data_IF_483549688559
#
_entry.id   IF_483549688559
#
_cell.length_a   1.000
_cell.length_b   1.000
_cell.length_c   1.000
_cell.angle_alpha   90.00
_cell.angle_beta   90.00
_cell.angle_gamma   90.00
#
_symmetry.space_group_name_H-M   'P 1'
#
loop_
_entity.id
_entity.type
_entity.pdbx_description
1 polymer ?
#
# COMPACT_ATOMS: atom_id res chain seq x y z
N UNK A 1 17.29 -31.98 15.39
CA UNK A 1 18.13 -31.24 15.97
C UNK A 1 17.85 -29.81 15.29
N UNK A 2 16.57 -29.20 15.20
CA UNK A 2 16.54 -27.71 14.12
C UNK A 2 17.99 -27.05 14.18
N UNK A 3 18.64 -27.11 13.12
CA UNK A 3 20.00 -26.61 12.78
C UNK A 3 19.27 -24.91 13.18
N UNK A 4 19.76 -24.16 14.04
CA UNK A 4 19.29 -23.07 13.88
C UNK A 4 20.25 -22.21 13.04
N UNK A 5 19.60 -21.83 11.82
CA UNK A 5 19.41 -21.09 10.61
C UNK A 5 19.84 -19.52 10.71
N UNK A 6 21.21 -19.54 11.19
CA UNK A 6 21.30 -17.85 11.16
C UNK A 6 21.94 -17.28 10.19
N UNK A 7 21.72 -16.58 9.51
CA UNK A 7 22.27 -15.84 8.39
C UNK A 7 22.50 -14.05 8.30
N UNK A 8 23.84 -13.82 7.73
CA UNK A 8 24.69 -13.02 8.12
C UNK A 8 24.09 -11.81 7.03
N UNK A 9 24.10 -10.70 6.93
CA UNK A 9 23.38 -9.62 5.77
C UNK A 9 24.32 -9.71 4.86
N UNK A 10 25.63 -9.78 4.67
CA UNK A 10 26.64 -10.40 3.84
C UNK A 10 26.17 -11.49 2.77
N UNK A 11 25.33 -12.60 3.72
CA UNK A 11 24.87 -13.93 3.03
C UNK A 11 23.45 -13.70 2.60
N UNK A 12 23.07 -13.27 3.31
CA UNK A 12 21.21 -13.05 3.10
C UNK A 12 21.10 -13.38 1.48
N UNK A 13 21.79 -12.39 0.28
CA UNK A 13 21.38 -12.11 -1.05
C UNK A 13 22.04 -13.14 -1.90
N UNK A 14 23.12 -13.63 -1.44
CA UNK A 14 23.66 -15.49 -2.08
C UNK A 14 23.12 -16.12 -1.36
N UNK A 15 23.14 -16.60 -0.40
CA UNK A 15 23.22 -18.29 0.02
C UNK A 15 21.52 -17.93 0.48
N UNK A 16 20.45 -16.98 0.71
CA UNK A 16 19.15 -17.47 0.89
C UNK A 16 18.36 -17.80 -0.05
N UNK A 17 18.68 -17.42 -1.71
CA UNK A 17 18.02 -17.63 -2.71
C UNK A 17 18.36 -19.58 -3.53
N UNK A 18 20.00 -19.64 -2.64
CA UNK A 18 20.48 -21.05 -3.01
C UNK A 18 19.43 -21.93 -1.85
N UNK A 19 19.31 -22.01 -0.90
CA UNK A 19 18.57 -22.14 0.13
C UNK A 19 16.80 -22.89 -0.50
N UNK A 20 16.23 -21.23 -0.56
CA UNK A 20 14.87 -21.12 -0.82
C UNK A 20 14.50 -22.19 -2.55
N UNK A 21 15.42 -22.39 -2.94
CA UNK A 21 15.60 -23.46 -4.02
C UNK A 21 15.48 -25.14 -3.62
N UNK A 22 15.80 -25.51 -2.54
CA UNK A 22 16.21 -26.66 -1.99
C UNK A 22 15.15 -26.92 -0.84
N UNK A 23 15.02 -25.73 -0.59
CA UNK A 23 13.95 -25.94 0.40
C UNK A 23 12.82 -24.58 0.39
N UNK A 24 11.59 -24.53 -0.48
CA UNK A 24 10.84 -23.69 -0.57
C UNK A 24 10.73 -23.11 0.24
N UNK A 25 10.15 -23.67 1.47
CA UNK A 25 9.88 -23.25 3.07
C UNK A 25 11.14 -22.92 4.06
N UNK A 26 11.54 -21.98 4.13
CA UNK A 26 12.80 -22.05 5.28
C UNK A 26 12.65 -20.79 6.49
N UNK A 27 12.99 -21.27 7.47
CA UNK A 27 13.02 -20.33 8.65
C UNK A 27 14.42 -20.11 9.13
N UNK A 28 14.35 -18.85 9.30
CA UNK A 28 15.48 -18.23 9.52
C UNK A 28 16.13 -17.26 10.44
N UNK A 29 16.94 -16.62 10.97
CA UNK A 29 17.71 -15.77 11.75
C UNK A 29 18.55 -14.57 11.20
N UNK A 30 18.37 -13.59 11.74
CA UNK A 30 19.92 -12.40 11.79
C UNK A 30 19.32 -11.48 12.59
N UNK A 31 20.91 -10.90 13.21
CA UNK A 31 20.65 -9.45 14.08
C UNK A 31 20.41 -8.73 14.09
N UNK A 32 19.71 -8.10 13.49
CA UNK A 32 18.31 -6.89 12.98
C UNK A 32 19.52 -6.24 12.04
N UNK A 33 20.23 -6.67 11.46
CA UNK A 33 21.00 -6.34 10.25
C UNK A 33 20.76 -6.60 8.90
N UNK A 34 19.81 -7.37 8.88
CA UNK A 34 19.39 -7.47 7.36
C UNK A 34 18.08 -6.50 7.49
N UNK A 35 17.85 -5.81 6.14
CA UNK A 35 17.36 -4.37 5.56
C UNK A 35 16.44 -5.45 4.40
N UNK A 36 15.10 -4.52 4.46
CA UNK A 36 14.58 -4.54 3.31
C UNK A 36 15.07 -4.83 1.70
N UNK A 37 16.13 -3.90 1.26
CA UNK A 37 16.80 -4.22 0.20
C UNK A 37 17.39 -5.51 -0.15
N UNK A 38 18.01 -5.68 0.84
CA UNK A 38 19.01 -6.94 0.64
C UNK A 38 17.72 -8.43 0.67
N UNK A 39 16.64 -8.57 1.62
CA UNK A 39 15.37 -9.00 1.25
C UNK A 39 14.47 -9.69 -0.09
N UNK A 40 14.38 -8.08 -0.58
CA UNK A 40 13.76 -7.72 -1.92
C UNK A 40 14.88 -8.22 -3.11
N UNK A 41 16.19 -8.06 -3.17
CA UNK A 41 16.94 -8.23 -3.99
C UNK A 41 17.26 -9.78 -3.87
N UNK A 42 17.74 -10.66 -2.69
CA UNK A 42 16.98 -12.38 -2.37
C UNK A 42 16.31 -12.83 -3.28
N UNK A 43 15.07 -12.13 -3.12
CA UNK A 43 13.93 -13.53 -3.07
C UNK A 43 12.83 -13.23 -4.49
N UNK A 44 12.80 -11.51 -4.80
CA UNK A 44 12.05 -10.81 -6.42
C UNK A 44 12.43 -11.62 -7.15
N UNK A 45 14.28 -11.92 -7.55
CA UNK A 45 14.45 -12.68 -8.89
C UNK A 45 13.57 -14.14 -9.18
N UNK A 46 13.75 -14.68 -7.18
CA UNK A 46 12.87 -16.34 -8.02
C UNK A 46 11.41 -16.42 -7.98
N UNK A 47 10.75 -14.81 -7.89
CA UNK A 47 9.27 -15.25 -8.20
C UNK A 47 9.15 -14.57 -9.79
N UNK A 48 10.41 -14.31 -10.71
CA UNK A 48 10.59 -13.79 -11.87
C UNK A 48 10.77 -12.34 -12.43
N UNK A 49 9.49 -12.55 -13.16
CA UNK A 49 9.46 -10.80 -13.19
C UNK A 49 8.08 -10.47 -13.73
N UNK A 50 7.69 -9.16 -14.04
CA UNK A 50 6.23 -8.09 -13.76
C UNK A 50 5.98 -8.57 -12.68
N UNK A 51 6.67 -8.07 -11.09
CA UNK A 51 6.12 -8.29 -9.70
C UNK A 51 4.82 -7.30 -9.19
N UNK A 52 3.99 -8.15 -8.64
CA UNK A 52 3.13 -7.50 -7.97
C UNK A 52 3.27 -7.40 -6.60
N UNK A 53 3.60 -6.21 -6.02
CA UNK A 53 3.96 -6.67 -4.58
C UNK A 53 3.20 -6.25 -3.63
N UNK A 54 2.43 -6.64 -2.47
CA UNK A 54 1.78 -6.12 -1.11
C UNK A 54 2.73 -6.21 -0.17
N UNK A 55 2.82 -5.45 0.48
CA UNK A 55 3.25 -4.82 1.77
C UNK A 55 2.71 -4.90 2.70
N UNK A 56 2.71 -5.51 3.85
CA UNK A 56 2.64 -4.73 5.05
C UNK A 56 2.85 -4.47 6.14
N UNK A 57 3.30 -3.39 6.82
CA UNK A 57 4.18 -2.38 7.37
C UNK A 57 3.54 -1.74 8.86
N UNK A 58 3.55 -2.17 9.97
CA UNK A 58 3.41 -1.16 10.81
C UNK A 58 2.99 0.26 10.56
N UNK A 59 4.58 0.84 9.77
CA UNK A 59 5.02 2.04 9.19
C UNK A 59 5.62 2.14 8.53
N UNK A 60 5.01 2.52 7.36
CA UNK A 60 5.95 2.94 6.23
C UNK A 60 7.26 3.69 6.18
N UNK A 61 9.22 3.12 5.83
CA UNK A 61 9.76 4.25 5.96
C UNK A 61 10.33 4.67 4.26
N UNK A 62 10.34 5.71 4.40
CA UNK A 62 10.63 6.23 3.06
C UNK A 62 11.81 5.19 2.13
N UNK A 63 13.03 4.82 2.62
CA UNK A 63 13.81 4.05 2.37
C UNK A 63 13.11 3.37 1.89
N UNK A 64 12.23 2.23 2.38
CA UNK A 64 11.81 1.44 1.13
C UNK A 64 10.92 1.73 0.74
N UNK A 65 9.71 2.76 0.22
CA UNK A 65 8.81 3.04 -0.58
C UNK A 65 9.82 3.53 -2.28
N UNK A 66 10.99 4.24 -1.76
CA UNK A 66 12.29 4.56 -2.84
C UNK A 66 13.08 3.05 -3.48
N UNK A 67 12.92 2.31 -2.63
CA UNK A 67 13.78 1.17 -3.14
C UNK A 67 12.53 0.67 -4.19
N UNK A 68 11.30 0.58 -4.03
CA UNK A 68 10.33 0.12 -4.53
C UNK A 68 10.05 0.87 -6.02
N UNK A 69 10.16 2.13 -5.61
CA UNK A 69 10.26 3.50 -7.01
C UNK A 69 11.31 3.05 -7.74
N UNK A 70 12.34 2.85 -7.60
CA UNK A 70 13.50 1.74 -8.01
C UNK A 70 12.92 0.95 -8.55
N UNK A 71 12.16 -0.21 -8.39
CA UNK A 71 12.30 -1.16 -8.41
C UNK A 71 11.14 -1.37 -10.03
N UNK A 72 10.39 0.40 -9.65
CA UNK A 72 9.31 0.18 -10.60
C UNK A 72 9.73 0.74 -11.78
N UNK A 73 11.33 1.63 -11.78
CA UNK A 73 12.13 2.47 -13.09
C UNK A 73 12.57 1.16 -13.60
N UNK A 74 13.06 0.23 -13.28
CA UNK A 74 13.46 -0.40 -14.09
C UNK A 74 12.56 -1.28 -14.56
N UNK A 75 11.39 -0.95 -14.90
CA UNK A 75 9.99 -2.10 -15.18
C UNK A 75 9.97 -3.17 -14.74
N UNK A 76 10.71 -3.80 -13.46
CA UNK A 76 10.04 -5.07 -12.79
C UNK A 76 8.77 -4.88 -11.90
N UNK A 77 8.53 -3.96 -11.37
CA UNK A 77 7.47 -3.52 -10.45
C UNK A 77 6.30 -3.18 -11.14
N UNK A 78 4.50 -4.20 -11.11
CA UNK A 78 3.55 -3.41 -12.09
C UNK A 78 2.24 -3.11 -11.00
N UNK A 79 2.02 -3.62 -9.98
CA UNK A 79 1.47 -3.18 -9.02
C UNK A 79 2.02 -2.90 -7.64
N UNK A 80 1.52 -2.37 -6.79
CA UNK A 80 2.00 -1.95 -5.28
C UNK A 80 0.76 -1.47 -4.85
N UNK A 81 0.71 -2.94 -3.65
CA UNK A 81 -0.21 -2.90 -2.55
C UNK A 81 0.51 -2.63 -1.08
N UNK A 82 0.42 -1.62 -0.32
CA UNK A 82 0.51 -0.87 0.82
C UNK A 82 -0.91 -1.15 1.96
N UNK A 83 -0.26 -2.11 2.69
CA UNK A 83 -1.05 -1.96 3.75
C UNK A 83 -0.33 -1.34 5.55
N UNK A 84 -0.79 -0.06 6.36
CA UNK A 84 0.18 0.54 7.49
C UNK A 84 -1.02 0.30 8.09
N UNK A 85 -0.74 0.30 9.75
CA UNK A 85 -1.43 1.08 10.75
C UNK A 85 -2.27 2.17 11.01
N UNK A 86 -1.88 3.21 10.11
CA UNK A 86 -2.12 4.64 10.40
C UNK A 86 -2.40 5.26 8.59
N UNK A 87 -3.21 5.86 8.59
CA UNK A 87 -3.27 6.37 7.29
C UNK A 87 -1.96 7.32 6.94
N UNK A 88 -1.35 6.56 5.65
CA UNK A 88 -0.10 7.26 5.40
C UNK A 88 -0.02 7.52 3.72
N UNK A 89 -1.25 7.84 3.31
CA UNK A 89 -1.89 7.90 1.74
C UNK A 89 -1.07 8.75 1.29
N UNK A 90 -0.93 9.78 1.65
CA UNK A 90 -0.29 11.37 1.15
C UNK A 90 1.44 10.92 1.29
N UNK A 91 1.97 10.39 2.33
CA UNK A 91 3.19 9.93 2.06
C UNK A 91 3.70 8.96 1.29
N UNK A 92 3.24 8.19 0.86
CA UNK A 92 2.88 6.94 0.29
C UNK A 92 3.29 7.42 -1.42
N UNK A 93 1.71 8.25 -1.39
CA UNK A 93 1.20 8.99 -2.78
C UNK A 93 2.71 10.06 -3.40
N UNK A 94 3.19 11.00 -3.04
CA UNK A 94 4.26 11.71 -2.93
C UNK A 94 5.63 11.00 -3.28
N UNK A 95 5.76 9.79 -3.19
CA UNK A 95 6.89 8.62 -3.72
C UNK A 95 6.95 8.13 -5.20
N UNK A 96 5.40 7.77 -5.52
CA UNK A 96 5.23 7.44 -6.76
C UNK A 96 4.55 8.35 -7.21
N UNK A 97 4.74 7.97 -9.02
CA UNK A 97 4.08 8.90 -10.09
C UNK A 97 2.76 8.77 -10.12
N UNK A 98 2.08 9.32 -10.34
CA UNK A 98 0.24 9.27 -10.39
C UNK A 98 0.12 8.04 -11.25
N UNK A 99 0.06 8.03 -12.41
CA UNK A 99 0.39 6.55 -13.08
C UNK A 99 0.56 5.36 -12.63
N UNK A 100 1.37 5.41 -11.63
CA UNK A 100 1.56 4.23 -11.41
C UNK A 100 0.79 3.36 -10.02
N UNK A 101 -0.26 2.64 -10.69
CA UNK A 101 -0.65 1.78 -9.45
C UNK A 101 -0.51 1.53 -8.58
N UNK A 102 -0.88 2.31 -7.47
CA UNK A 102 -0.70 1.98 -6.13
C UNK A 102 -2.18 2.11 -5.36
N UNK A 103 -2.62 0.78 -4.57
CA UNK A 103 -3.43 0.76 -3.25
C UNK A 103 -2.95 0.71 -2.21
N UNK A 104 -3.58 2.20 -1.63
CA UNK A 104 -2.82 2.03 -0.07
C UNK A 104 -4.25 1.84 0.90
N UNK A 105 -3.71 0.97 1.82
CA UNK A 105 -4.70 0.93 2.98
C UNK A 105 -4.56 1.06 4.39
N UNK A 106 -5.18 1.04 5.03
CA UNK A 106 -4.68 0.83 6.72
C UNK A 106 -5.61 0.50 7.57
N UNK A 107 -5.01 -0.61 8.64
CA UNK A 107 -5.81 -1.26 9.63
C UNK A 107 -5.23 -1.62 10.97
N UNK A 108 -5.63 -1.14 11.98
CA UNK A 108 -5.25 -0.43 13.17
C UNK A 108 -4.02 -1.92 13.81
N UNK A 109 -4.56 -3.09 13.34
CA UNK A 109 -4.02 -4.71 13.59
C UNK A 109 -3.27 -5.31 12.53
N UNK A 110 -2.07 -4.39 12.12
CA UNK A 110 -1.52 -4.50 11.46
C UNK A 110 -0.07 -4.27 12.31
N UNK A 111 0.44 -5.47 12.65
CA UNK A 111 1.60 -5.48 14.12
C UNK A 111 2.80 -6.52 13.43
N UNK A 112 2.91 -7.07 12.10
CA UNK A 112 4.15 -7.73 12.05
C UNK A 112 4.08 -7.30 10.54
N UNK A 113 5.58 -7.15 9.97
CA UNK A 113 5.20 -7.22 8.67
C UNK A 113 5.47 -8.31 8.26
N UNK A 114 5.03 -8.37 6.86
CA UNK A 114 4.93 -9.33 5.80
C UNK A 114 4.60 -8.45 4.13
N UNK A 115 6.42 -9.23 3.56
CA UNK A 115 6.16 -8.94 1.79
C UNK A 115 6.10 -10.42 0.93
N UNK A 116 4.66 -9.86 0.20
CA UNK A 116 4.34 -10.87 -0.95
C UNK A 116 4.15 -10.40 -2.12
N UNK A 117 5.52 -11.71 -3.22
CA UNK A 117 5.76 -10.88 -4.54
C UNK A 117 4.72 -11.64 -5.23
N UNK A 118 4.12 -11.47 -5.70
CA UNK A 118 3.61 -12.43 -7.14
C UNK A 118 4.04 -11.84 -8.72
N UNK A 119 4.54 -12.88 -8.89
CA UNK A 119 5.79 -13.10 -10.76
C UNK A 119 5.55 -13.91 -11.18
N UNK A 120 5.84 -13.85 -12.27
CA UNK A 120 5.84 -14.67 -13.62
C UNK A 120 6.39 -16.24 -13.18
N UNK A 121 6.99 -16.44 -12.54
CA UNK A 121 7.28 -17.75 -11.89
C UNK A 121 6.91 -18.40 -10.55
N UNK A 122 6.63 -17.67 -9.69
CA UNK A 122 5.27 -17.68 -8.84
C UNK A 122 5.67 -16.73 -7.84
N UNK A 123 5.11 -17.14 -6.60
CA UNK A 123 5.02 -16.41 -5.07
C UNK A 123 6.51 -16.44 -4.76
N UNK A 124 6.58 -15.32 -4.12
CA UNK A 124 8.02 -14.96 -2.92
C UNK A 124 7.37 -14.05 -1.85
N UNK A 125 7.28 -15.01 -0.64
CA UNK A 125 6.31 -14.28 0.63
C UNK A 125 7.84 -14.25 2.09
N UNK A 126 7.63 -13.11 2.30
CA UNK A 126 8.88 -13.00 3.53
C UNK A 126 7.59 -12.36 5.16
N UNK A 127 7.65 -13.52 5.71
CA UNK A 127 7.29 -13.05 7.45
C UNK A 127 8.74 -12.60 7.76
N UNK A 128 8.68 -11.15 8.81
CA UNK A 128 9.46 -10.85 9.27
C UNK A 128 9.71 -9.89 9.52
N UNK A 129 10.90 -8.98 10.67
CA UNK A 129 10.93 -7.78 10.29
C UNK A 129 11.23 -6.92 9.08
N UNK A 130 10.56 -5.99 8.13
CA UNK A 130 11.35 -5.69 7.17
C UNK A 130 11.78 -4.23 7.36
N UNK A 131 12.90 -3.75 7.76
CA UNK A 131 13.69 -2.55 8.15
C UNK A 131 14.11 -2.11 6.79
N UNK A 132 13.90 -0.59 6.90
CA UNK A 132 15.19 -0.08 5.86
C UNK A 132 16.54 0.30 6.43
N UNK A 133 16.52 -0.01 7.30
CA UNK A 133 17.88 0.29 8.29
C UNK A 133 18.24 -0.71 9.08
N UNK A 134 19.65 -1.28 8.83
CA UNK A 134 20.03 -2.20 10.68
C UNK A 134 19.53 -1.59 11.50
N UNK A 135 19.23 -2.52 12.83
CA UNK A 135 19.23 -2.51 13.94
C UNK A 135 20.15 -1.87 14.77
N UNK A 136 19.86 -0.63 15.29
CA UNK A 136 20.94 0.25 15.74
C UNK A 136 21.84 -0.78 17.05
N UNK A 137 20.77 -1.59 17.82
CA UNK A 137 21.13 -2.39 18.37
C UNK A 137 21.04 -4.20 17.87
N UNK A 138 21.72 -5.34 17.78
CA UNK A 138 21.88 -6.47 17.76
C UNK A 138 20.80 -7.08 18.03
N UNK A 139 19.97 -7.31 17.88
CA UNK A 139 18.54 -8.18 17.89
C UNK A 139 18.06 -9.49 17.06
N UNK A 140 17.83 -10.65 18.07
CA UNK A 140 17.51 -11.63 17.28
C UNK A 140 16.05 -11.57 16.75
N UNK A 141 16.19 -11.20 15.13
CA UNK A 141 14.80 -11.27 14.10
C UNK A 141 15.29 -12.75 13.42
N UNK A 142 13.40 -12.94 13.37
CA UNK A 142 12.88 -14.17 13.12
C UNK A 142 12.01 -14.26 12.04
N UNK A 143 12.44 -14.67 10.42
CA UNK A 143 12.03 -14.83 8.97
C UNK A 143 11.28 -15.97 8.71
N UNK A 144 10.43 -16.15 8.13
CA UNK A 144 9.61 -17.30 7.66
C UNK A 144 9.83 -16.80 6.15
N UNK A 145 10.43 -17.68 4.96
CA UNK A 145 10.43 -17.38 4.03
C UNK A 145 9.88 -18.01 2.88
N UNK A 146 9.36 -18.15 1.86
CA UNK A 146 8.15 -18.98 1.24
C UNK A 146 8.71 -18.85 -0.54
N UNK A 147 8.92 -19.12 -1.42
CA UNK A 147 9.04 -19.31 -2.48
C UNK A 147 8.46 -20.60 -3.12
N UNK A 148 7.46 -20.30 -4.51
CA UNK A 148 7.04 -21.60 -5.12
C UNK A 148 5.44 -21.09 -5.86
N UNK A 149 4.55 -21.96 -6.24
CA UNK A 149 2.96 -21.81 -6.27
C UNK A 149 2.22 -22.88 -6.21
N UNK A 150 2.89 -23.39 -4.64
CA UNK A 150 1.98 -24.22 -3.60
C UNK A 150 1.13 -23.50 -3.24
N UNK A 151 -0.38 -23.56 -3.39
CA UNK A 151 -1.59 -22.90 -3.31
C UNK A 151 -2.11 -23.39 -1.52
N UNK A 152 -1.92 -24.20 -1.01
CA UNK A 152 -2.08 -24.44 0.20
C UNK A 152 -0.91 -23.65 1.15
N UNK A 153 0.42 -23.63 1.04
CA UNK A 153 1.39 -23.30 1.64
C UNK A 153 0.90 -21.41 1.68
N UNK A 154 0.74 -20.86 0.05
CA UNK A 154 0.55 -19.49 -0.49
C UNK A 154 -0.74 -19.44 0.73
N UNK A 155 -1.55 -20.14 0.32
CA UNK A 155 -2.65 -19.71 1.60
C UNK A 155 -2.80 -19.61 3.21
N UNK A 156 -2.29 -20.58 3.57
CA UNK A 156 -1.53 -20.77 4.90
C UNK A 156 -0.85 -19.34 5.18
N UNK A 157 0.31 -19.12 4.80
CA UNK A 157 0.76 -17.82 5.09
C UNK A 157 -0.05 -16.87 4.96
N UNK A 158 -0.58 -16.40 4.08
CA UNK A 158 -1.47 -15.17 3.34
C UNK A 158 -3.20 -14.72 3.82
N UNK A 159 -3.22 -16.09 4.36
CA UNK A 159 -5.01 -16.24 4.78
C UNK A 159 -5.05 -14.88 5.34
N UNK A 160 -4.89 -14.10 6.10
CA UNK A 160 -5.06 -13.47 7.37
C UNK A 160 -5.30 -12.46 6.62
N UNK A 161 -4.01 -11.76 5.62
CA UNK A 161 -3.80 -11.07 5.01
C UNK A 161 -4.54 -10.48 3.68
N UNK A 162 -5.14 -11.65 3.27
CA UNK A 162 -5.80 -11.50 1.97
C UNK A 162 -7.25 -11.57 2.36
N UNK A 163 -7.60 -11.99 3.48
CA UNK A 163 -9.73 -11.80 4.14
C UNK A 163 -9.21 -10.49 4.38
N UNK A 164 -8.10 -9.62 4.58
CA UNK A 164 -8.22 -8.10 5.37
C UNK A 164 -8.15 -7.62 4.12
N UNK A 165 -7.32 -7.82 2.97
CA UNK A 165 -7.35 -6.84 1.72
C UNK A 165 -9.04 -6.92 1.27
N UNK A 166 -9.11 -7.87 1.19
CA UNK A 166 -10.45 -8.23 0.89
C UNK A 166 -11.90 -7.51 1.03
N UNK A 167 -11.79 -7.44 2.72
CA UNK A 167 -12.50 -6.51 3.33
C UNK A 167 -12.08 -5.01 3.16
N UNK A 168 -10.90 -4.73 3.36
CA UNK A 168 -10.65 -3.02 2.61
C UNK A 168 -10.84 -2.77 1.65
N UNK A 169 -10.19 -3.53 0.39
CA UNK A 169 -10.84 -3.41 -1.08
C UNK A 169 -12.28 -2.88 -0.77
N UNK A 170 -13.37 -4.55 -0.58
CA UNK A 170 -14.81 -4.11 -0.43
C UNK A 170 -15.28 -2.75 0.69
N UNK A 171 -14.32 -2.00 1.40
CA UNK A 171 -14.70 -0.91 2.36
C UNK A 171 -14.48 0.45 1.43
N UNK A 172 -13.16 0.37 0.67
CA UNK A 172 -12.85 1.27 -0.25
C UNK A 172 -13.91 1.75 -1.36
N UNK A 173 -14.29 0.34 -2.19
CA UNK A 173 -14.88 0.69 -3.15
C UNK A 173 -16.63 1.20 -2.78
N UNK A 174 -16.55 0.99 -1.58
CA UNK A 174 -18.70 1.47 -0.74
C UNK A 174 -18.15 2.64 -0.65
N UNK A 175 -17.12 3.21 -0.14
CA UNK A 175 -16.84 4.39 -0.04
C UNK A 175 -16.86 5.31 -1.10
N UNK A 176 -15.78 4.91 -2.02
CA UNK A 176 -16.12 5.71 -3.41
C UNK A 176 -17.64 6.05 -4.13
N UNK A 177 -18.45 4.82 -3.95
CA UNK A 177 -19.79 5.10 -4.95
C UNK A 177 -20.37 5.67 -4.15
N UNK A 178 -20.69 6.15 -2.27
CA UNK A 178 -20.67 7.15 -1.97
C UNK A 178 -20.78 8.39 -2.04
N UNK A 179 -19.39 8.30 -2.28
CA UNK A 179 -18.13 10.18 -2.43
C UNK A 179 -19.53 10.41 -3.91
N UNK A 180 -19.07 9.66 -4.87
CA UNK A 180 -19.74 10.12 -5.90
C UNK A 180 -20.86 10.42 -5.99
N UNK A 181 -22.24 9.32 -5.68
CA UNK A 181 -23.78 9.59 -5.38
C UNK A 181 -24.30 11.17 -4.62
N UNK A 182 -23.37 11.13 -3.58
CA UNK A 182 -22.55 12.47 -2.66
C UNK A 182 -22.95 13.33 -4.01
N UNK A 183 -21.68 13.77 -4.36
CA UNK A 183 -21.28 14.87 -5.16
C UNK A 183 -22.44 14.93 -6.34
N UNK A 184 -22.94 13.73 -6.83
CA UNK A 184 -23.96 13.69 -8.36
C UNK A 184 -25.29 14.77 -7.42
N UNK A 185 -25.63 14.25 -6.31
CA UNK A 185 -27.15 15.03 -5.46
C UNK A 185 -26.41 16.61 -5.22
N UNK A 186 -25.45 16.57 -4.85
CA UNK A 186 -24.63 18.15 -4.88
C UNK A 186 -24.88 19.16 -6.12
N UNK A 187 -24.77 18.37 -6.89
CA UNK A 187 -24.68 18.94 -8.19
C UNK A 187 -26.05 19.38 -8.65
N UNK A 188 -26.88 18.68 -8.76
CA UNK A 188 -28.17 18.80 -9.09
C UNK A 188 -29.19 19.89 -8.01
N UNK A 189 -28.67 19.61 -7.09
CA UNK A 189 -29.31 20.70 -5.79
C UNK A 189 -28.33 22.01 -6.35
N UNK A 190 -27.51 22.27 -6.92
CA UNK A 190 -26.78 23.69 -7.28
C UNK A 190 -27.48 23.88 -8.46
N UNK A 191 -27.64 23.07 -9.30
CA UNK A 191 -28.89 23.44 -10.79
C UNK A 191 -29.77 23.93 -10.54
N UNK A 192 -30.61 23.25 -9.27
CA UNK A 192 -32.32 23.70 -9.34
C UNK A 192 -32.32 25.00 -8.27
N UNK A 193 -31.07 24.98 -7.95
CA UNK A 193 -30.68 26.84 -7.27
C UNK A 193 -30.91 27.69 -8.49
N UNK A 194 -29.82 27.35 -8.85
CA UNK A 194 -29.79 28.55 -10.24
C UNK A 194 -30.69 28.80 -11.13
N UNK A 195 -31.72 28.04 -11.53
CA UNK A 195 -33.24 27.84 -11.89
C UNK A 195 -33.83 28.87 -11.67
N UNK A 196 -33.81 28.81 -10.03
CA UNK A 196 -35.10 29.64 -9.16
C UNK A 196 -34.74 31.32 -9.06
N UNK A 197 -33.20 31.69 -9.47
CA UNK A 197 -33.06 32.78 -9.21
C UNK A 197 -33.22 33.69 -10.49
N UNK A 198 -33.25 32.77 -11.33
CA UNK A 198 -33.51 33.58 -13.23
C UNK A 198 -34.87 33.90 -13.22
N UNK A 199 -36.04 33.42 -12.20
CA UNK A 199 -37.02 33.96 -12.45
C UNK A 199 -37.95 34.92 -11.82
N UNK A 200 -36.84 35.70 -10.80
CA UNK A 200 -37.68 36.90 -10.04
C UNK A 200 -36.94 38.04 -11.14
N UNK A 201 -37.75 38.83 -11.77
CA UNK A 201 -37.61 40.04 -12.45
C UNK A 201 -38.78 41.02 -11.52
N UNK A 202 -38.60 41.42 -11.05
CA UNK A 202 -39.62 42.59 -10.01
C UNK A 202 -39.72 44.59 -10.94
N UNK A 203 -40.72 44.00 -12.09
CA UNK A 203 -40.91 45.09 -12.66
C UNK A 203 -42.39 45.69 -11.76
N UNK A 204 -41.63 46.70 -11.43
CA UNK A 204 -42.56 47.74 -10.70
C UNK A 204 -41.92 49.24 -10.51
N UNK A 205 -42.20 49.79 -11.60
CA UNK A 205 -42.19 51.46 -11.54
C UNK A 205 -42.97 52.05 -10.47
N UNK A 206 -42.74 52.47 -9.56
CA UNK A 206 -43.42 54.00 -9.03
C UNK A 206 -42.58 54.80 -8.72
N UNK A 207 -42.70 55.70 -9.39
CA UNK A 207 -42.42 57.53 -9.32
C UNK A 207 -43.20 57.92 -8.06
N UNK A 208 -42.40 58.98 -7.50
CA UNK A 208 -43.12 60.02 -6.86
C UNK A 208 -41.60 60.88 -6.48
N UNK A 209 -41.90 61.54 -7.41
CA UNK A 209 -41.20 62.81 -6.78
C UNK A 209 -41.69 63.50 -6.06
N UNK A 210 -41.66 64.45 -4.43
CA UNK A 210 -42.16 66.00 -4.61
C UNK A 210 -41.37 66.42 -3.34
N UNK A 211 -40.57 66.84 -3.39
CA UNK A 211 -40.17 68.22 -2.35
C UNK A 211 -41.17 69.00 -1.95
N UNK A 212 -41.33 70.17 -1.79
CA UNK A 212 -40.27 71.07 -0.65
C UNK A 212 -41.18 71.24 0.43
N UNK A 213 -40.38 71.90 1.68
CA UNK A 213 -40.85 73.07 2.64
C UNK A 213 -41.48 73.01 4.32
N UNK A 214 -40.43 73.60 4.79
CA UNK A 214 -40.34 74.46 6.02
C UNK A 214 -41.40 74.88 6.83
N UNK A 215 -41.06 74.58 8.13
CA UNK A 215 -41.11 75.45 9.32
C UNK A 215 -40.96 74.51 10.46
#
# INVERSE_FOLDING_TARGET
>A
MDKFNFQEPCCVERTLPLLLREYPLYTWQSNGDVTFEKIIKAVSHLAGSALEITLLLPKSELLILRVLEWYRRRGWLKSLTIVTTTDESSSVRREFPVDFHVEIYFHKSITDSLLIINGSEGYAIVQGPLHAFPATTPTVERFVTYVGNDKDQIAMLTATTTSRLSYLRRKAKKKEVVEAYSEEIAKQQISEQDEIEESSDPSEKSDNSDSPDTI
#
